data_IF_783595873543
#
_entry.id   IF_783595873543
#
_cell.length_a   1.000
_cell.length_b   1.000
_cell.length_c   1.000
_cell.angle_alpha   90.00
_cell.angle_beta   90.00
_cell.angle_gamma   90.00
#
_symmetry.space_group_name_H-M   'P 1'
#
loop_
_entity.id
_entity.type
_entity.pdbx_description
1 polymer ?
#
# COMPACT_ATOMS: atom_id res chain seq x y z
N UNK A 1 -6.92 46.25 -0.17
CA UNK A 1 -7.26 44.86 0.89
C UNK A 1 -7.12 43.86 0.27
N UNK A 2 -6.50 42.58 0.61
CA UNK A 2 -6.65 41.03 0.03
C UNK A 2 -8.36 40.84 -0.32
N UNK A 3 -8.66 40.31 -1.76
CA UNK A 3 -10.28 40.07 -1.60
C UNK A 3 -10.13 38.63 -1.07
N UNK A 4 -12.03 38.69 -0.57
CA UNK A 4 -11.96 37.67 0.30
C UNK A 4 -11.90 36.14 -0.15
N UNK A 5 -12.11 36.14 -1.62
CA UNK A 5 -11.71 35.02 -2.71
C UNK A 5 -10.40 34.57 -2.53
N UNK A 6 -9.77 35.88 -2.82
CA UNK A 6 -8.04 35.29 -2.89
C UNK A 6 -7.72 34.81 -1.72
N UNK A 7 -8.34 34.88 -0.77
CA UNK A 7 -8.22 34.12 0.70
C UNK A 7 -9.00 32.98 0.99
N UNK A 8 -9.60 32.84 0.19
CA UNK A 8 -10.06 30.89 0.27
C UNK A 8 -9.97 30.62 -0.79
N UNK A 9 -9.14 30.76 -1.75
CA UNK A 9 -8.65 29.81 -2.54
C UNK A 9 -6.89 29.87 -2.49
N UNK A 10 -5.94 30.83 -1.13
CA UNK A 10 -4.87 30.40 -1.41
C UNK A 10 -4.94 29.21 0.28
N UNK A 11 -6.31 28.94 1.07
CA UNK A 11 -6.71 28.27 2.06
C UNK A 11 -6.66 27.10 1.29
N UNK A 12 -7.67 26.64 0.67
CA UNK A 12 -7.97 26.00 -0.59
C UNK A 12 -7.11 25.18 -1.26
N UNK A 13 -6.02 25.97 -1.95
CA UNK A 13 -4.83 25.59 -2.36
C UNK A 13 -3.80 25.04 -1.07
N UNK A 14 -3.62 25.24 0.32
CA UNK A 14 -2.61 25.46 1.06
C UNK A 14 -3.35 23.82 1.92
N UNK A 15 -4.91 24.10 1.56
CA UNK A 15 -5.25 21.94 2.63
C UNK A 15 -5.19 20.80 1.20
N UNK A 16 -4.92 21.12 -0.05
CA UNK A 16 -5.28 20.20 -1.22
C UNK A 16 -3.40 19.79 -0.85
N UNK A 17 -2.96 20.64 -1.05
CA UNK A 17 -1.07 20.30 -0.89
C UNK A 17 -0.65 19.46 0.25
N UNK A 18 -1.78 19.72 1.94
CA UNK A 18 -1.51 19.29 2.82
C UNK A 18 -2.18 17.65 2.61
N UNK A 19 -3.16 17.87 2.09
CA UNK A 19 -3.59 16.42 1.54
C UNK A 19 -3.24 15.32 0.93
N UNK A 20 -2.45 16.00 -0.08
CA UNK A 20 -1.62 15.49 -0.95
C UNK A 20 -0.32 14.51 -0.09
N UNK A 21 0.42 15.67 0.88
CA UNK A 21 1.38 15.00 1.55
C UNK A 21 1.18 13.70 2.19
N UNK A 22 0.07 14.27 2.59
CA UNK A 22 -0.60 12.91 4.06
C UNK A 22 -0.78 11.73 2.84
N UNK A 23 -1.70 11.75 1.96
CA UNK A 23 -1.80 10.68 0.78
C UNK A 23 -0.44 9.86 0.92
N UNK A 24 0.65 10.28 0.29
CA UNK A 24 1.88 10.18 0.05
C UNK A 24 2.60 9.58 1.12
N UNK A 25 1.84 10.16 2.12
CA UNK A 25 2.67 9.61 3.41
C UNK A 25 2.15 8.53 4.10
N UNK A 26 0.51 8.03 3.95
CA UNK A 26 -0.34 6.55 4.44
C UNK A 26 0.11 6.16 3.44
N UNK A 27 0.35 6.09 1.83
CA UNK A 27 0.91 4.84 0.84
C UNK A 27 2.06 4.31 0.66
N UNK A 28 3.19 5.45 1.20
CA UNK A 28 4.05 5.09 0.58
C UNK A 28 4.76 3.32 1.31
N UNK A 29 4.02 3.02 1.90
CA UNK A 29 4.50 1.38 2.21
C UNK A 29 3.91 0.64 2.26
N UNK A 30 2.46 0.60 1.79
CA UNK A 30 1.28 -0.05 1.43
C UNK A 30 2.05 -0.97 -0.39
N UNK A 31 2.89 0.21 -0.89
CA UNK A 31 3.54 -0.76 -2.11
C UNK A 31 4.57 -1.69 -1.89
N UNK A 32 5.51 -1.37 -0.80
CA UNK A 32 6.30 -2.85 -0.20
C UNK A 32 5.16 -3.92 0.04
N UNK A 33 3.94 -3.88 1.01
CA UNK A 33 3.55 -4.40 0.88
C UNK A 33 2.52 -5.51 0.15
N UNK A 34 2.18 -4.89 -1.27
CA UNK A 34 1.76 -5.53 -2.57
C UNK A 34 3.06 -6.19 -3.59
N UNK A 35 4.01 -5.33 -3.64
CA UNK A 35 5.03 -6.22 -4.08
C UNK A 35 5.62 -7.59 -3.44
N UNK A 36 5.63 -7.54 -1.65
CA UNK A 36 5.76 -9.26 -0.99
C UNK A 36 4.87 -10.07 -1.50
N UNK A 37 3.85 -8.92 -1.43
CA UNK A 37 2.36 -10.03 -1.58
C UNK A 37 1.91 -10.88 -2.95
N UNK A 38 2.76 -10.26 -4.25
CA UNK A 38 2.43 -10.85 -5.43
C UNK A 38 3.89 -10.74 -6.00
N UNK A 39 5.07 -10.55 -5.71
CA UNK A 39 5.74 -12.09 -5.72
C UNK A 39 6.40 -12.74 -4.83
N UNK A 40 5.91 -12.79 -3.38
CA UNK A 40 6.87 -14.08 -2.90
C UNK A 40 5.77 -15.29 -3.34
N UNK A 41 4.91 -15.95 -3.61
CA UNK A 41 4.61 -16.61 -4.26
C UNK A 41 5.34 -17.34 -5.42
N UNK A 42 5.62 -16.49 -6.56
CA UNK A 42 6.55 -16.57 -7.28
C UNK A 42 8.15 -17.17 -7.19
N UNK A 43 8.47 -15.96 -5.74
CA UNK A 43 9.56 -16.63 -5.56
C UNK A 43 9.82 -18.10 -5.01
N UNK A 44 8.34 -18.46 -3.84
CA UNK A 44 8.49 -20.04 -3.83
C UNK A 44 8.31 -20.99 -5.13
N UNK A 45 7.56 -20.62 -5.95
CA UNK A 45 7.55 -21.38 -7.16
C UNK A 45 9.17 -21.71 -8.05
N UNK A 46 10.09 -21.02 -7.82
CA UNK A 46 11.12 -20.84 -8.35
C UNK A 46 12.13 -21.58 -7.58
N UNK A 47 11.60 -21.67 -6.61
CA UNK A 47 12.34 -22.49 -5.39
C UNK A 47 11.98 -23.86 -5.83
N UNK A 48 10.41 -24.41 -5.57
CA UNK A 48 10.20 -26.02 -6.34
C UNK A 48 10.98 -26.47 -7.87
N UNK A 49 11.29 -25.17 -8.52
CA UNK A 49 11.46 -25.73 -9.92
C UNK A 49 13.43 -25.99 -10.06
N UNK A 50 14.02 -25.08 -8.71
CA UNK A 50 15.31 -25.55 -8.45
C UNK A 50 15.54 -26.75 -8.00
N UNK A 51 14.91 -27.10 -6.77
CA UNK A 51 14.91 -28.30 -5.98
C UNK A 51 14.26 -29.65 -7.24
N UNK A 52 13.40 -29.62 -7.77
CA UNK A 52 13.43 -30.83 -9.22
C UNK A 52 14.46 -30.56 -9.92
N UNK A 53 15.20 -29.62 -10.39
CA UNK A 53 15.83 -29.68 -10.82
C UNK A 53 17.58 -30.27 -10.33
N UNK A 54 17.72 -29.88 -8.87
CA UNK A 54 18.65 -30.52 -8.31
C UNK A 54 18.23 -32.08 -8.46
N UNK A 55 17.43 -32.53 -7.77
CA UNK A 55 16.95 -34.07 -8.04
C UNK A 55 16.99 -34.41 -9.41
N UNK A 56 16.46 -34.10 -10.37
CA UNK A 56 17.12 -34.79 -11.94
C UNK A 56 18.91 -34.55 -11.99
N UNK A 57 19.40 -33.78 -11.42
CA UNK A 57 20.98 -33.62 -11.73
C UNK A 57 21.73 -34.73 -10.53
N UNK A 58 21.02 -35.20 -9.53
CA UNK A 58 21.56 -36.06 -8.52
C UNK A 58 21.07 -37.46 -9.02
N UNK A 59 20.28 -37.43 -10.03
CA UNK A 59 20.04 -38.95 -10.73
C UNK A 59 20.56 -38.86 -11.61
N UNK A 60 21.22 -38.10 -12.48
CA UNK A 60 21.93 -38.25 -13.57
C UNK A 60 23.33 -39.04 -13.69
N UNK A 61 24.19 -38.09 -12.09
CA UNK A 61 25.41 -38.60 -11.51
C UNK A 61 25.30 -40.45 -11.24
N UNK A 62 24.39 -40.62 -10.97
CA UNK A 62 24.21 -41.92 -10.45
C UNK A 62 23.91 -43.42 -11.04
N UNK A 63 24.50 -44.34 -10.80
CA UNK A 63 24.29 -45.48 -11.75
C UNK A 63 23.06 -46.24 -10.85
N UNK A 64 22.91 -45.95 -9.67
CA UNK A 64 21.55 -46.60 -9.00
C UNK A 64 20.88 -45.51 -8.18
N UNK A 65 19.59 -45.13 -9.07
CA UNK A 65 18.74 -43.88 -8.64
C UNK A 65 17.64 -44.82 -7.75
N UNK A 66 17.87 -44.05 -6.17
CA UNK A 66 16.74 -44.30 -5.26
C UNK A 66 16.46 -43.61 -4.63
N UNK A 67 14.95 -43.85 -3.89
CA UNK A 67 14.20 -42.28 -3.92
C UNK A 67 14.65 -41.30 -2.21
N UNK A 68 15.47 -42.54 -1.78
CA UNK A 68 16.39 -42.03 -0.58
C UNK A 68 17.80 -40.51 -1.44
N UNK A 69 17.87 -41.00 -2.91
CA UNK A 69 18.75 -39.80 -2.93
C UNK A 69 18.39 -38.80 -3.64
N UNK A 70 17.05 -38.59 -3.79
CA UNK A 70 15.99 -37.42 -4.41
C UNK A 70 15.17 -36.46 -3.08
N UNK A 71 14.92 -37.68 -2.07
CA UNK A 71 13.86 -37.02 -1.23
C UNK A 71 14.90 -36.05 -0.56
N UNK A 72 15.49 -35.15 -0.18
CA UNK A 72 16.36 -34.08 0.48
C UNK A 72 15.95 -32.84 -0.53
N UNK A 73 16.07 -33.09 -1.60
CA UNK A 73 16.01 -32.43 -2.80
C UNK A 73 14.31 -31.80 -3.26
N UNK A 74 13.59 -32.64 -2.73
CA UNK A 74 12.46 -32.41 -2.86
C UNK A 74 11.35 -31.70 -1.93
N UNK A 75 11.38 -32.26 -0.95
CA UNK A 75 11.24 -31.86 0.22
C UNK A 75 11.56 -30.48 0.42
N UNK A 76 12.48 -29.59 0.18
CA UNK A 76 13.39 -28.41 0.27
C UNK A 76 12.57 -27.64 -0.93
N UNK A 77 12.08 -28.46 -1.88
CA UNK A 77 11.58 -27.53 -2.57
C UNK A 77 9.92 -26.99 -2.40
N UNK A 78 9.19 -28.48 -1.70
CA UNK A 78 7.83 -28.53 -0.69
C UNK A 78 8.27 -26.97 0.18
N UNK A 79 9.42 -26.84 0.96
CA UNK A 79 9.46 -26.13 1.94
C UNK A 79 9.90 -24.66 0.86
N UNK A 80 10.41 -24.22 0.26
CA UNK A 80 10.34 -23.10 -0.81
C UNK A 80 8.72 -22.41 -0.96
N UNK A 81 8.21 -23.91 -1.50
CA UNK A 81 6.70 -22.80 -1.59
C UNK A 81 5.95 -22.63 -0.24
N UNK A 82 6.29 -23.28 0.55
CA UNK A 82 5.47 -22.77 1.86
C UNK A 82 6.15 -21.63 2.50
N UNK A 83 6.83 -21.20 2.87
CA UNK A 83 8.28 -20.19 2.84
C UNK A 83 7.39 -19.13 1.87
N UNK A 84 6.94 -19.56 0.78
CA UNK A 84 6.47 -17.87 -0.24
C UNK A 84 5.23 -17.70 -0.14
N UNK A 85 4.36 -19.06 0.35
CA UNK A 85 3.11 -18.78 0.72
C UNK A 85 3.35 -17.97 2.09
N UNK A 86 3.43 -18.21 2.98
CA UNK A 86 3.87 -17.99 4.51
C UNK A 86 4.48 -15.97 4.31
N UNK A 87 5.12 -15.76 3.33
CA UNK A 87 5.23 -14.38 3.51
C UNK A 87 4.09 -13.94 2.79
N UNK A 88 3.56 -14.53 1.82
CA UNK A 88 2.36 -13.96 0.77
C UNK A 88 1.11 -13.59 1.36
N UNK A 89 0.87 -14.35 2.70
CA UNK A 89 -0.45 -14.33 3.25
C UNK A 89 -0.74 -13.16 4.15
N UNK A 90 0.20 -12.96 5.07
CA UNK A 90 0.12 -11.68 5.84
C UNK A 90 0.46 -10.66 5.22
N UNK A 91 1.15 -10.41 4.05
CA UNK A 91 1.03 -9.23 3.47
C UNK A 91 -0.20 -8.50 2.77
N UNK A 92 -0.58 -9.71 1.98
CA UNK A 92 -2.00 -9.53 1.68
C UNK A 92 -2.78 -9.00 2.58
N UNK A 93 -3.26 -9.62 3.61
CA UNK A 93 -3.89 -9.01 4.69
C UNK A 93 -3.74 -7.68 5.45
N UNK A 94 -2.46 -7.27 5.57
CA UNK A 94 -1.35 -6.28 6.08
C UNK A 94 -1.92 -4.99 4.84
N UNK A 95 -1.54 -5.03 3.46
CA UNK A 95 -1.99 -4.59 2.62
C UNK A 95 -3.79 -4.27 2.69
N UNK A 96 -4.68 -5.24 2.74
CA UNK A 96 -5.90 -4.54 2.36
C UNK A 96 -6.40 -4.01 4.26
N UNK A 97 -6.03 -4.19 4.86
CA UNK A 97 -6.28 -3.67 6.30
C UNK A 97 -5.94 -1.95 6.04
N UNK A 98 -4.77 -1.78 5.97
CA UNK A 98 -3.68 -0.70 5.72
C UNK A 98 -4.42 0.33 4.77
N UNK A 99 -4.51 0.06 3.78
CA UNK A 99 -4.90 0.59 2.73
C UNK A 99 -6.19 1.21 2.90
N UNK A 100 -7.37 0.31 3.32
CA UNK A 100 -8.88 0.21 3.92
C UNK A 100 -9.13 2.07 4.85
N UNK A 101 -7.89 1.74 5.63
CA UNK A 101 -7.54 2.75 7.12
C UNK A 101 -7.02 3.81 6.43
N UNK A 102 -6.45 3.64 5.57
CA UNK A 102 -5.48 5.33 4.57
C UNK A 102 -6.56 5.46 3.66
N UNK A 103 -7.94 4.75 2.80
CA UNK A 103 -8.26 5.85 2.55
C UNK A 103 -9.38 5.63 3.58
N UNK A 104 -9.67 5.54 4.59
CA UNK A 104 -11.07 6.01 5.64
C UNK A 104 -10.38 7.08 5.79
N UNK A 105 -8.92 7.56 6.61
CA UNK A 105 -8.33 8.66 7.12
C UNK A 105 -8.55 9.56 5.85
N UNK A 106 -8.01 9.40 4.62
CA UNK A 106 -8.28 10.50 4.07
C UNK A 106 -9.53 11.10 3.71
N UNK A 107 -10.52 10.17 3.13
CA UNK A 107 -11.81 10.54 3.40
C UNK A 107 -12.28 11.69 4.54
N UNK A 108 -12.12 11.22 5.60
CA UNK A 108 -12.10 12.13 6.55
C UNK A 108 -11.36 13.96 6.37
N UNK A 109 -10.07 13.76 5.65
CA UNK A 109 -9.65 14.88 5.80
C UNK A 109 -10.12 15.85 4.48
N UNK A 110 -10.96 15.22 3.44
CA UNK A 110 -11.46 16.04 2.32
C UNK A 110 -12.63 16.41 3.40
N UNK A 111 -14.05 16.10 4.12
CA UNK A 111 -15.04 15.94 4.53
C UNK A 111 -14.65 17.55 5.46
N UNK A 112 -13.50 17.42 6.20
CA UNK A 112 -13.07 18.37 6.60
C UNK A 112 -12.41 19.65 6.04
N UNK A 113 -12.23 19.25 4.79
CA UNK A 113 -11.61 20.32 4.29
C UNK A 113 -12.50 20.97 3.32
N UNK A 114 -13.56 20.71 2.96
CA UNK A 114 -15.16 20.93 2.80
C UNK A 114 -15.72 21.73 3.87
N UNK A 115 -15.85 21.09 4.62
CA UNK A 115 -16.48 21.81 5.73
C UNK A 115 -15.57 23.01 6.36
N UNK A 116 -14.44 22.97 6.71
CA UNK A 116 -13.92 24.30 6.40
C UNK A 116 -13.77 25.19 5.71
N UNK A 117 -14.10 24.90 4.60
CA UNK A 117 -13.78 25.76 3.27
C UNK A 117 -15.79 26.30 3.00
N UNK A 118 -16.59 25.78 3.98
CA UNK A 118 -17.93 26.08 3.75
C UNK A 118 -17.92 27.12 4.83
N UNK A 119 -17.54 26.87 5.82
CA UNK A 119 -17.35 27.76 7.26
C UNK A 119 -16.57 29.32 7.04
N UNK A 120 -15.59 28.67 6.24
CA UNK A 120 -14.62 30.42 6.31
C UNK A 120 -15.83 31.12 4.98
N UNK A 121 -16.05 30.83 4.14
CA UNK A 121 -16.56 31.02 3.11
C UNK A 121 -17.67 31.79 3.76
N UNK A 122 -18.96 31.58 4.45
CA UNK A 122 -19.90 31.64 5.31
C UNK A 122 -19.58 33.36 6.32
N UNK A 123 -18.26 32.71 7.01
CA UNK A 123 -17.47 33.87 8.01
C UNK A 123 -17.00 34.93 7.38
N UNK A 124 -16.35 34.99 5.63
CA UNK A 124 -16.06 36.02 5.09
C UNK A 124 -16.99 36.92 4.55
N UNK A 125 -17.96 36.09 4.08
CA UNK A 125 -19.41 37.01 3.54
C UNK A 125 -20.17 37.63 4.75
N UNK A 126 -20.31 37.52 5.85
CA UNK A 126 -20.91 37.86 7.00
C UNK A 126 -20.31 38.77 7.20
N UNK A 127 -18.97 39.65 7.09
CA UNK A 127 -18.25 40.25 7.69
C UNK A 127 -17.71 41.41 6.39
N UNK A 128 -18.74 40.83 4.91
CA UNK A 128 -19.12 42.20 4.17
C UNK A 128 -20.20 42.78 3.99
N UNK A 129 -20.95 42.26 5.02
CA UNK A 129 -22.43 42.49 5.08
C UNK A 129 -22.61 43.77 6.12
N UNK A 130 -22.11 44.12 7.13
CA UNK A 130 -22.33 45.11 7.81
C UNK A 130 -22.76 46.35 7.44
N UNK A 131 -23.76 47.11 7.19
CA UNK A 131 -23.87 48.79 7.16
C UNK A 131 -22.77 49.56 8.13
N UNK A 132 -21.92 50.43 6.86
CA UNK A 132 -21.54 51.79 8.41
C UNK A 132 -22.64 52.43 9.01
N UNK A 133 -23.09 51.75 10.14
CA UNK A 133 -24.04 53.10 10.85
C UNK A 133 -23.25 54.07 10.95
N UNK A 134 -24.10 55.41 10.24
CA UNK A 134 -23.26 56.67 10.39
C UNK A 134 -24.66 57.54 9.80
#
# INVERSE_FOLDING_TARGET
>A
TRSADTVLEGVQRSMRVAWSREEDRLTQHLVFLATVASASPYIGLFGTVWGIMGSFQSLSMTQQATLATVAPWIAEALIATAMGLFAAIPAVIFYNRLSNNASRLLGKYEDFAEEFHAILHRNLQGRDGKPSAS
#
